data_IF_737446219262
#
_entry.id   IF_737446219262
#
_cell.length_a   1.000
_cell.length_b   1.000
_cell.length_c   1.000
_cell.angle_alpha   90.00
_cell.angle_beta   90.00
_cell.angle_gamma   90.00
#
_symmetry.space_group_name_H-M   'P 1'
#
loop_
_entity.id
_entity.type
_entity.pdbx_description
1 polymer ?
#
# COMPACT_ATOMS: atom_id res chain seq x y z
N UNK A 1 -19.34 27.83 2.71
CA UNK A 1 -18.85 26.43 2.84
C UNK A 1 -17.88 26.18 1.57
N UNK A 2 -16.98 26.86 1.20
CA UNK A 2 -16.49 26.45 -0.06
C UNK A 2 -14.94 26.64 0.15
N UNK A 3 -14.46 27.27 0.58
CA UNK A 3 -12.86 26.77 0.99
C UNK A 3 -11.79 26.27 1.93
N UNK A 4 -12.49 25.44 3.44
CA UNK A 4 -12.20 24.55 4.04
C UNK A 4 -12.15 23.03 3.34
N UNK A 5 -13.77 22.73 3.02
CA UNK A 5 -13.67 21.73 1.97
C UNK A 5 -12.82 21.40 0.78
N UNK A 6 -12.27 22.39 0.65
CA UNK A 6 -11.08 22.25 -0.83
C UNK A 6 -10.19 22.08 -0.26
N UNK A 7 -9.89 22.60 1.15
CA UNK A 7 -8.36 22.02 2.00
C UNK A 7 -8.06 20.80 2.77
N UNK A 8 -9.41 20.61 3.25
CA UNK A 8 -10.03 19.16 3.87
C UNK A 8 -9.74 18.27 2.80
N UNK A 9 -10.17 18.10 1.45
CA UNK A 9 -10.04 17.21 0.12
C UNK A 9 -8.44 16.60 -0.37
N UNK A 10 -8.07 17.98 -0.26
CA UNK A 10 -6.82 18.34 -0.58
C UNK A 10 -5.61 17.26 0.21
N UNK A 11 -5.76 17.88 1.57
CA UNK A 11 -5.09 17.01 2.36
C UNK A 11 -5.59 15.43 2.62
N UNK A 12 -6.59 15.03 2.81
CA UNK A 12 -7.14 13.70 2.61
C UNK A 12 -6.47 12.51 1.47
N UNK A 13 -6.07 13.29 -0.03
CA UNK A 13 -5.89 12.96 -1.07
C UNK A 13 -3.92 12.65 -0.78
N UNK A 14 -4.12 13.80 -0.38
CA UNK A 14 -2.12 13.92 -0.39
C UNK A 14 -1.73 12.38 1.23
N UNK A 15 -2.57 12.23 2.01
CA UNK A 15 -2.56 11.31 3.25
C UNK A 15 -2.56 10.04 2.52
N UNK A 16 -3.31 10.09 1.43
CA UNK A 16 -3.92 8.81 0.78
C UNK A 16 -2.62 8.40 -0.46
N UNK A 17 -1.86 8.99 -0.92
CA UNK A 17 -0.58 9.03 -2.00
C UNK A 17 0.38 8.96 -0.85
N UNK A 18 0.67 9.50 0.17
CA UNK A 18 1.67 9.22 0.86
C UNK A 18 1.49 7.39 1.62
N UNK A 19 0.19 6.68 2.31
CA UNK A 19 0.04 5.78 2.54
C UNK A 19 0.03 5.08 1.66
N UNK A 20 -0.72 4.93 0.17
CA UNK A 20 -0.26 4.02 -1.01
C UNK A 20 1.07 4.00 -1.23
N UNK A 21 2.18 5.10 -0.80
CA UNK A 21 3.70 4.73 -1.44
C UNK A 21 4.09 3.80 -0.07
N UNK A 22 3.27 3.79 1.05
CA UNK A 22 4.32 2.49 2.09
C UNK A 22 3.48 1.34 1.62
N UNK A 23 2.39 1.05 1.19
CA UNK A 23 1.33 -0.13 0.83
C UNK A 23 2.05 -1.03 0.10
N UNK A 24 2.55 0.56 -1.17
CA UNK A 24 3.32 -0.28 -2.66
C UNK A 24 4.56 -1.12 -2.20
N UNK A 25 5.24 -0.26 -1.21
CA UNK A 25 6.23 -0.60 -1.08
C UNK A 25 6.46 -1.88 -0.30
N UNK A 26 5.33 -2.32 0.81
CA UNK A 26 5.45 -3.07 1.75
C UNK A 26 5.06 -4.70 0.46
N UNK A 27 3.73 -4.17 -0.41
CA UNK A 27 3.73 -4.87 -1.83
C UNK A 27 4.75 -5.45 -2.33
N UNK A 28 5.74 -4.62 -2.88
CA UNK A 28 6.92 -5.00 -3.43
C UNK A 28 7.74 -5.92 -2.64
N UNK A 29 8.03 -5.72 -1.38
CA UNK A 29 9.06 -6.58 -0.60
C UNK A 29 8.11 -7.36 0.30
N UNK A 30 6.85 -7.71 -0.22
CA UNK A 30 6.02 -9.14 -0.18
C UNK A 30 5.92 -9.69 -1.71
N UNK A 31 6.12 -9.30 -2.90
CA UNK A 31 6.11 -9.99 -3.77
C UNK A 31 7.22 -10.44 -4.09
N UNK A 32 8.61 -9.94 -3.52
CA UNK A 32 9.70 -10.61 -3.42
C UNK A 32 10.23 -11.60 -2.49
N UNK A 33 9.57 -11.18 -1.34
CA UNK A 33 9.35 -12.61 -0.28
C UNK A 33 8.87 -14.11 -0.67
N UNK A 34 7.52 -13.47 -1.14
CA UNK A 34 6.70 -14.65 -2.04
C UNK A 34 7.23 -15.36 -3.01
N UNK A 35 8.33 -14.62 -3.89
CA UNK A 35 9.40 -15.23 -5.09
C UNK A 35 9.84 -15.90 -4.32
N UNK A 36 10.47 -16.06 -2.80
CA UNK A 36 11.87 -16.72 -1.92
C UNK A 36 11.04 -17.88 -1.34
N UNK A 37 9.58 -18.11 -1.49
CA UNK A 37 8.81 -19.29 -0.75
C UNK A 37 8.29 -20.32 -2.02
N UNK A 38 9.17 -21.39 -1.57
CA UNK A 38 8.83 -22.30 -2.81
C UNK A 38 7.65 -22.94 -2.58
N UNK A 39 6.82 -23.12 -3.92
CA UNK A 39 5.37 -23.25 -3.79
C UNK A 39 4.91 -24.73 -3.52
N UNK A 40 5.65 -25.60 -3.35
CA UNK A 40 5.80 -26.91 -3.23
C UNK A 40 6.04 -26.83 -1.48
N UNK A 41 6.21 -26.17 -0.74
CA UNK A 41 6.48 -26.33 1.08
C UNK A 41 5.28 -25.68 1.48
N UNK A 42 4.56 -24.92 0.42
CA UNK A 42 2.99 -24.36 1.06
C UNK A 42 2.12 -25.45 0.64
N UNK A 43 2.32 -26.05 -0.46
CA UNK A 43 1.24 -26.99 -0.65
C UNK A 43 1.03 -28.56 -0.07
N UNK A 44 2.34 -28.81 1.33
CA UNK A 44 2.05 -30.23 2.36
C UNK A 44 1.67 -29.35 3.27
N UNK A 45 1.29 -28.22 3.86
CA UNK A 45 0.56 -28.07 5.24
C UNK A 45 -0.65 -28.17 5.28
#
# INVERSE_FOLDING_TARGET
>A
MSAYTSLVTAYKQSERKKNSLSEFRRSARLADANAMVDEDTLLMA
#
